data_IF_804410307886
#
_entry.id   IF_804410307886
#
_cell.length_a   1.000
_cell.length_b   1.000
_cell.length_c   1.000
_cell.angle_alpha   90.00
_cell.angle_beta   90.00
_cell.angle_gamma   90.00
#
_symmetry.space_group_name_H-M   'P 1'
#
loop_
_entity.id
_entity.type
_entity.pdbx_description
1 polymer ?
#
# COMPACT_ATOMS: atom_id res chain seq x y z
N UNK A 1 -8.54 -8.00 20.22
CA UNK A 1 -7.07 -8.61 21.07
C UNK A 1 -6.85 -9.48 19.37
N UNK A 2 -5.66 -9.67 19.46
CA UNK A 2 -4.66 -9.87 17.96
C UNK A 2 -4.05 -11.80 18.32
N UNK A 3 -4.43 -12.25 17.62
CA UNK A 3 -4.13 -13.74 17.50
C UNK A 3 -2.10 -13.58 17.32
N UNK A 4 -1.54 -12.68 17.30
CA UNK A 4 -0.21 -12.08 16.95
C UNK A 4 -0.05 -11.91 18.45
N UNK A 5 -0.43 -10.79 19.16
CA UNK A 5 -0.39 -11.08 20.95
C UNK A 5 -0.43 -11.70 21.83
N UNK A 6 -1.48 -13.27 21.75
CA UNK A 6 -1.50 -14.71 22.05
C UNK A 6 0.03 -14.90 21.65
N UNK A 7 -0.11 -15.83 20.49
CA UNK A 7 0.98 -15.99 19.94
C UNK A 7 2.58 -15.57 20.66
N UNK A 8 2.74 -14.41 20.58
CA UNK A 8 3.83 -13.62 21.49
C UNK A 8 3.64 -14.07 22.68
N UNK A 9 2.81 -13.74 23.72
CA UNK A 9 3.16 -14.34 25.30
C UNK A 9 3.31 -15.92 25.11
N UNK A 10 2.55 -16.67 24.02
CA UNK A 10 3.12 -18.32 24.21
C UNK A 10 4.80 -18.61 23.90
N UNK A 11 4.87 -17.58 23.16
CA UNK A 11 6.40 -17.86 22.72
C UNK A 11 7.55 -17.63 24.35
N UNK A 12 6.62 -16.47 24.31
CA UNK A 12 7.61 -15.85 25.58
C UNK A 12 7.79 -16.64 26.61
N UNK A 13 6.75 -17.22 27.19
CA UNK A 13 6.30 -17.96 28.27
C UNK A 13 7.21 -19.69 27.79
N UNK A 14 6.78 -19.87 27.09
CA UNK A 14 7.20 -21.31 26.34
C UNK A 14 8.74 -20.83 26.33
N UNK A 15 10.12 -19.96 26.56
CA UNK A 15 11.42 -19.75 26.03
C UNK A 15 11.47 -19.68 27.49
N UNK A 16 10.97 -18.72 28.58
CA UNK A 16 11.13 -18.52 30.29
C UNK A 16 11.10 -19.56 30.84
N UNK A 17 9.79 -20.49 30.53
CA UNK A 17 9.90 -21.82 31.38
C UNK A 17 10.63 -22.69 30.92
N UNK A 18 11.44 -22.60 30.04
CA UNK A 18 12.70 -24.03 29.29
C UNK A 18 13.55 -23.11 30.14
N UNK A 19 13.94 -21.78 30.10
CA UNK A 19 15.18 -21.36 30.59
C UNK A 19 14.95 -21.62 31.87
N UNK A 20 13.84 -21.29 32.75
CA UNK A 20 13.79 -21.49 34.23
C UNK A 20 13.78 -22.89 34.79
N UNK A 21 13.83 -23.51 33.93
CA UNK A 21 13.57 -25.14 34.00
C UNK A 21 12.17 -25.54 35.21
N UNK A 22 11.53 -24.20 34.91
CA UNK A 22 10.11 -24.29 35.51
C UNK A 22 9.15 -25.65 34.78
N UNK A 23 8.67 -26.50 35.95
CA UNK A 23 7.80 -27.63 35.54
C UNK A 23 6.34 -27.14 35.55
N UNK A 24 5.81 -25.60 35.45
CA UNK A 24 4.87 -25.35 35.51
C UNK A 24 4.27 -25.20 33.85
N UNK A 25 2.82 -25.48 33.48
CA UNK A 25 2.64 -25.20 31.91
C UNK A 25 2.33 -24.08 31.80
N UNK A 26 2.59 -23.54 30.45
CA UNK A 26 2.48 -22.55 29.87
C UNK A 26 0.63 -22.32 29.62
N UNK A 27 0.08 -21.26 30.78
CA UNK A 27 -0.47 -20.52 30.63
C UNK A 27 -1.28 -19.35 29.65
N UNK A 28 -0.34 -19.02 28.89
CA UNK A 28 -1.01 -18.60 27.72
C UNK A 28 -1.01 -19.49 26.23
N UNK A 29 -0.99 -21.07 26.73
CA UNK A 29 -1.23 -22.30 25.81
C UNK A 29 -2.34 -22.52 25.51
N UNK A 30 -3.02 -21.89 26.92
CA UNK A 30 -4.80 -22.54 27.16
C UNK A 30 -5.74 -21.66 25.87
N UNK A 31 -6.69 -22.44 25.39
CA UNK A 31 -7.77 -22.03 24.94
C UNK A 31 -8.67 -21.16 25.58
N UNK A 32 -8.70 -19.87 24.36
CA UNK A 32 -9.27 -18.56 25.50
C UNK A 32 -10.80 -18.56 24.81
N UNK A 33 -11.14 -19.84 25.44
CA UNK A 33 -12.78 -19.72 25.16
C UNK A 33 -13.32 -18.74 25.28
N UNK A 34 -13.37 -17.79 26.31
CA UNK A 34 -14.36 -16.83 26.66
C UNK A 34 -13.85 -15.67 25.99
N UNK A 35 -12.75 -15.16 24.81
CA UNK A 35 -12.60 -14.61 24.43
C UNK A 35 -13.29 -14.26 22.60
N UNK A 36 -14.59 -13.57 22.59
CA UNK A 36 -15.31 -13.02 21.46
C UNK A 36 -14.24 -12.41 20.27
N UNK A 37 -13.42 -13.05 19.78
CA UNK A 37 -12.59 -11.90 18.95
C UNK A 37 -13.51 -11.50 17.99
N UNK A 38 -13.51 -10.03 17.65
CA UNK A 38 -14.17 -9.03 16.93
C UNK A 38 -13.96 -9.96 15.41
N UNK A 39 -15.08 -10.60 14.79
CA UNK A 39 -15.02 -11.10 13.36
C UNK A 39 -14.27 -10.04 12.29
N UNK A 40 -13.41 -10.20 11.56
CA UNK A 40 -12.89 -9.34 10.38
C UNK A 40 -14.04 -8.86 9.92
N UNK A 41 -14.26 -7.66 10.17
CA UNK A 41 -15.29 -6.90 9.26
C UNK A 41 -14.39 -6.93 7.75
N UNK A 42 -14.97 -7.79 6.78
CA UNK A 42 -14.65 -7.81 5.99
C UNK A 42 -14.72 -6.23 4.79
N UNK A 43 -13.51 -5.25 4.79
CA UNK A 43 -13.54 -4.12 4.07
C UNK A 43 -13.20 -4.38 2.18
N UNK A 44 -14.31 -4.25 1.76
CA UNK A 44 -13.90 -4.88 0.32
C UNK A 44 -12.92 -3.91 -0.38
N UNK A 45 -12.70 -4.14 -1.42
CA UNK A 45 -11.85 -3.29 -1.98
C UNK A 45 -12.51 -2.37 -2.46
N UNK A 46 -12.10 -1.04 -2.98
CA UNK A 46 -12.39 -0.11 -3.68
C UNK A 46 -12.95 -0.42 -5.15
N UNK A 47 -13.74 -0.05 -5.32
CA UNK A 47 -14.05 -0.06 -6.86
C UNK A 47 -13.65 0.92 -7.61
N UNK A 48 -13.09 0.76 -9.23
CA UNK A 48 -12.70 1.91 -10.29
C UNK A 48 -13.04 3.10 -9.71
N UNK A 49 -14.11 3.20 -9.33
CA UNK A 49 -15.38 4.51 -9.48
C UNK A 49 -15.24 5.48 -8.71
N UNK A 50 -15.14 4.52 -7.28
CA UNK A 50 -14.50 5.29 -5.80
C UNK A 50 -12.91 5.36 -5.83
N UNK A 51 -12.06 4.65 -6.55
CA UNK A 51 -10.24 4.86 -6.49
C UNK A 51 -10.38 5.94 -7.72
N UNK A 52 -11.23 6.22 -8.54
CA UNK A 52 -10.51 7.63 -9.66
C UNK A 52 -11.59 8.85 -8.81
N UNK A 53 -12.24 8.45 -7.77
CA UNK A 53 -13.37 9.88 -7.23
C UNK A 53 -12.26 10.06 -5.74
N UNK A 54 -11.78 9.48 -5.75
CA UNK A 54 -10.55 9.63 -4.64
C UNK A 54 -9.55 10.24 -5.11
N UNK A 55 -8.82 9.74 -5.94
CA UNK A 55 -8.05 10.40 -7.04
C UNK A 55 -8.12 11.98 -7.09
N UNK A 56 -8.94 12.01 -7.76
CA UNK A 56 -9.71 13.41 -8.56
C UNK A 56 -9.86 14.46 -7.05
N UNK A 57 -10.17 13.87 -5.93
CA UNK A 57 -10.90 14.64 -4.99
C UNK A 57 -9.41 14.84 -4.33
N UNK A 58 -8.43 14.29 -4.14
CA UNK A 58 -7.02 14.37 -3.12
C UNK A 58 -6.44 16.23 -3.66
N UNK A 59 -6.01 16.94 -4.90
CA UNK A 59 -5.77 18.09 -4.89
C UNK A 59 -6.19 18.78 -3.91
N UNK A 60 -7.21 18.90 -3.27
CA UNK A 60 -8.47 19.66 -2.56
C UNK A 60 -7.53 19.59 -1.25
N UNK A 61 -7.00 18.55 -0.97
CA UNK A 61 -6.71 18.47 0.81
C UNK A 61 -4.93 18.19 1.47
N UNK A 62 -4.19 18.06 -0.24
CA UNK A 62 -2.71 18.39 0.07
C UNK A 62 -2.16 18.72 -0.84
N UNK A 63 -1.18 19.16 -1.05
CA UNK A 63 -0.12 20.18 -1.93
C UNK A 63 0.15 19.51 -3.36
N UNK A 64 0.75 20.08 -4.47
CA UNK A 64 1.14 19.23 -6.03
C UNK A 64 2.21 18.55 -5.89
N UNK A 65 2.89 18.97 -4.51
CA UNK A 65 4.22 17.79 -4.62
C UNK A 65 3.48 16.25 -3.83
N UNK A 66 2.89 16.40 -3.06
CA UNK A 66 2.24 15.57 -2.20
C UNK A 66 1.46 14.52 -3.18
N UNK A 67 0.45 15.82 -3.73
CA UNK A 67 -0.44 14.80 -4.69
C UNK A 67 0.23 13.59 -5.88
N UNK A 68 1.37 14.15 -6.54
CA UNK A 68 2.05 13.60 -7.53
C UNK A 68 2.63 12.18 -7.00
N UNK A 69 3.14 12.21 -5.99
CA UNK A 69 3.63 11.03 -4.58
C UNK A 69 2.74 10.34 -4.67
N UNK A 70 1.30 10.83 -4.14
CA UNK A 70 0.32 10.01 -3.55
C UNK A 70 -0.70 8.93 -4.30
N UNK A 71 -0.54 10.12 -5.34
CA UNK A 71 -1.26 9.50 -6.64
C UNK A 71 -0.50 8.19 -6.97
N UNK A 72 0.39 8.56 -7.94
CA UNK A 72 1.82 7.36 -7.37
C UNK A 72 1.82 6.28 -7.07
N UNK A 73 1.49 6.34 -5.90
CA UNK A 73 1.50 5.47 -4.44
C UNK A 73 0.25 4.57 -4.80
N UNK A 74 -0.65 5.37 -4.62
CA UNK A 74 -2.15 4.84 -5.24
C UNK A 74 -2.31 3.91 -6.38
N UNK A 75 -1.26 4.38 -7.63
CA UNK A 75 -1.77 3.52 -9.19
C UNK A 75 -0.69 2.37 -8.59
N UNK A 76 0.25 2.32 -8.03
CA UNK A 76 1.65 1.23 -8.07
C UNK A 76 0.05 -0.02 -7.01
N UNK A 77 0.18 0.36 -6.23
CA UNK A 77 -0.47 -0.67 -4.95
C UNK A 77 -1.46 -1.04 -5.80
N UNK A 78 -2.32 -0.57 -6.57
CA UNK A 78 -3.71 -1.32 -7.63
C UNK A 78 -3.41 -1.58 -8.67
N UNK A 79 -2.51 -1.47 -9.34
CA UNK A 79 -1.58 -2.02 -10.92
C UNK A 79 -0.46 -2.48 -11.07
N UNK A 80 0.32 -2.58 -10.41
CA UNK A 80 1.51 -3.11 -10.11
C UNK A 80 1.45 -4.77 -10.40
N UNK A 81 2.50 -5.13 -10.74
CA UNK A 81 2.80 -6.90 -11.06
C UNK A 81 3.07 -7.34 -9.99
N UNK A 82 3.72 -6.53 -8.84
CA UNK A 82 4.38 -7.23 -7.72
C UNK A 82 3.42 -6.78 -6.28
N UNK A 83 3.63 -7.23 -5.04
CA UNK A 83 3.47 -6.55 -4.13
C UNK A 83 3.86 -5.29 -3.73
N UNK A 84 3.06 -3.81 -3.26
CA UNK A 84 3.58 -2.44 -3.26
C UNK A 84 5.04 -2.47 -2.48
N UNK A 85 5.13 -3.50 -1.40
CA UNK A 85 6.73 -3.17 -0.77
C UNK A 85 7.64 -4.01 -1.51
N UNK A 86 7.66 -4.79 -2.26
CA UNK A 86 8.10 -5.30 -3.60
C UNK A 86 8.97 -4.39 -4.07
N UNK A 87 8.14 -3.85 -5.05
CA UNK A 87 8.26 -2.73 -5.74
C UNK A 87 9.18 -1.31 -5.23
N UNK A 88 8.78 -0.79 -4.33
CA UNK A 88 8.93 0.34 -3.36
C UNK A 88 10.15 0.16 -2.45
N UNK A 89 10.66 -0.96 -2.26
CA UNK A 89 11.25 -1.30 -0.76
C UNK A 89 11.29 -1.10 0.44
N UNK A 90 12.40 -0.45 0.73
CA UNK A 90 11.92 0.07 2.07
C UNK A 90 13.32 1.30 2.18
N UNK A 91 13.26 1.87 3.25
CA UNK A 91 13.96 3.02 3.65
C UNK A 91 15.95 2.86 3.31
N UNK A 92 16.21 1.52 3.61
CA UNK A 92 17.66 0.94 3.04
C UNK A 92 18.19 0.44 2.01
N UNK A 93 16.90 -0.28 1.15
CA UNK A 93 16.82 -0.73 -0.36
C UNK A 93 15.56 0.08 -1.10
N UNK A 94 15.84 1.32 -1.07
CA UNK A 94 14.32 1.55 -2.14
C UNK A 94 13.93 1.45 -3.26
N UNK A 95 12.76 0.83 -3.98
CA UNK A 95 12.72 0.71 -5.53
C UNK A 95 13.69 1.50 -6.00
N UNK A 96 14.39 1.62 -7.55
CA UNK A 96 14.02 2.73 -8.46
C UNK A 96 13.56 2.64 -9.72
N UNK A 97 13.66 3.27 -10.19
CA UNK A 97 13.04 4.13 -11.54
C UNK A 97 12.84 2.80 -12.86
N UNK A 98 14.31 2.60 -13.00
CA UNK A 98 14.75 1.53 -13.92
C UNK A 98 14.47 -0.01 -13.73
N UNK A 99 13.94 0.17 -12.87
CA UNK A 99 13.25 -1.65 -12.86
C UNK A 99 11.57 -1.47 -13.50
N UNK A 100 11.32 -0.18 -14.15
CA UNK A 100 10.20 -0.27 -15.28
C UNK A 100 10.70 0.33 -16.68
N UNK A 101 10.20 -0.52 -17.90
CA UNK A 101 10.70 0.30 -18.78
C UNK A 101 9.19 0.27 -19.70
N UNK A 102 9.89 1.07 -21.05
CA UNK A 102 8.66 0.93 -22.05
C UNK A 102 8.99 0.78 -23.29
N UNK A 103 7.94 0.07 -23.47
CA UNK A 103 8.18 -1.40 -24.74
C UNK A 103 7.70 -0.36 -26.12
N UNK A 104 8.24 -0.81 -27.09
CA UNK A 104 7.68 -0.05 -28.49
C UNK A 104 6.16 0.04 -29.09
N UNK A 105 5.46 -1.29 -28.23
CA UNK A 105 4.47 -0.09 -28.38
C UNK A 105 3.37 0.77 -27.43
N UNK A 106 4.96 1.32 -26.67
CA UNK A 106 4.13 2.58 -25.87
C UNK A 106 3.81 2.31 -24.69
N UNK A 107 3.86 0.84 -24.34
CA UNK A 107 3.24 0.21 -23.04
C UNK A 107 3.74 0.18 -21.96
N UNK A 108 3.88 0.63 -20.50
CA UNK A 108 5.07 0.37 -19.76
C UNK A 108 4.95 -0.77 -19.06
N UNK A 109 5.94 -1.57 -19.14
CA UNK A 109 6.59 -3.26 -18.08
C UNK A 109 7.00 -2.82 -16.67
N UNK A 110 6.80 -3.82 -16.23
CA UNK A 110 7.89 -4.10 -14.91
C UNK A 110 8.28 -5.11 -14.75
N UNK A 111 9.82 -4.84 -13.94
CA UNK A 111 10.63 -6.07 -13.86
C UNK A 111 10.32 -7.10 -12.87
N UNK A 112 9.68 -8.14 -13.06
CA UNK A 112 9.31 -9.03 -11.67
C UNK A 112 10.52 -9.52 -11.43
N UNK A 113 11.40 -9.99 -12.22
CA UNK A 113 12.63 -10.43 -11.24
C UNK A 113 13.87 -10.71 -12.76
N UNK A 114 15.09 -10.68 -12.63
CA UNK A 114 15.80 -11.26 -13.69
C UNK A 114 15.83 -12.47 -14.46
N UNK A 115 14.67 -13.67 -13.91
CA UNK A 115 14.46 -14.41 -13.83
C UNK A 115 13.26 -14.75 -14.72
N UNK A 116 11.87 -14.17 -14.00
CA UNK A 116 10.36 -13.86 -14.67
C UNK A 116 10.50 -13.18 -16.15
N UNK A 117 11.40 -12.37 -16.32
CA UNK A 117 11.36 -10.93 -16.97
C UNK A 117 9.95 -9.80 -16.68
N UNK A 118 9.99 -9.35 -17.62
CA UNK A 118 8.93 -8.26 -17.86
C UNK A 118 7.37 -8.39 -18.04
N UNK A 119 6.86 -8.03 -16.83
CA UNK A 119 5.49 -7.87 -17.00
C UNK A 119 4.36 -6.66 -17.01
N UNK A 120 3.87 -6.36 -18.35
CA UNK A 120 2.88 -5.35 -18.80
C UNK A 120 2.57 -5.09 -17.47
N UNK A 121 2.05 -3.19 -17.84
CA UNK A 121 0.81 -2.50 -17.15
C UNK A 121 0.15 -2.62 -17.75
N UNK A 122 -0.60 -1.97 -16.77
CA UNK A 122 -2.48 -1.30 -17.11
C UNK A 122 -2.57 -0.52 -17.58
N UNK A 123 -3.63 -0.07 -18.75
CA UNK A 123 -3.36 1.56 -19.48
C UNK A 123 -3.29 2.59 -18.62
N UNK A 124 -4.34 2.74 -17.29
CA UNK A 124 -4.08 3.41 -16.41
C UNK A 124 -2.93 3.45 -15.65
N UNK A 125 -2.14 3.28 -15.45
CA UNK A 125 -0.76 2.63 -14.91
C UNK A 125 -0.03 3.49 -15.90
N UNK A 126 0.24 3.65 -16.86
CA UNK A 126 0.96 4.60 -18.02
C UNK A 126 0.80 5.89 -18.16
N UNK A 127 -0.72 6.32 -18.38
CA UNK A 127 -0.69 7.56 -17.88
C UNK A 127 -0.53 8.30 -16.79
N UNK A 128 -0.93 7.55 -15.64
CA UNK A 128 -0.24 8.22 -14.58
C UNK A 128 0.95 8.69 -14.21
N UNK A 129 1.91 7.06 -14.97
CA UNK A 129 3.09 7.16 -14.63
C UNK A 129 4.26 8.37 -15.54
N UNK A 130 3.49 8.21 -16.73
CA UNK A 130 4.25 9.29 -17.58
C UNK A 130 3.90 10.61 -17.32
N UNK A 131 2.61 10.96 -16.41
CA UNK A 131 2.62 12.04 -14.97
C UNK A 131 3.95 12.60 -14.54
N UNK A 132 3.66 11.39 -13.96
CA UNK A 132 4.34 11.53 -12.94
C UNK A 132 6.14 11.20 -13.17
N UNK A 133 6.84 11.20 -13.92
CA UNK A 133 7.96 11.41 -14.86
C UNK A 133 8.16 12.51 -14.89
N UNK A 134 7.30 13.31 -15.82
CA UNK A 134 7.29 14.53 -16.37
C UNK A 134 7.35 15.51 -15.15
N UNK A 135 6.71 15.38 -13.82
CA UNK A 135 6.75 15.97 -12.63
C UNK A 135 8.30 15.53 -12.11
N UNK A 136 8.96 14.95 -12.25
CA UNK A 136 10.19 14.56 -11.50
C UNK A 136 11.39 15.36 -12.59
N UNK A 137 10.67 15.90 -13.75
CA UNK A 137 11.65 15.88 -15.13
C UNK A 137 12.21 14.90 -15.59
N UNK A 138 11.85 13.55 -15.85
CA UNK A 138 12.17 12.74 -16.63
C UNK A 138 11.61 12.49 -17.90
N UNK A 139 12.18 12.37 -18.85
CA UNK A 139 11.83 12.26 -20.02
C UNK A 139 11.27 10.61 -20.38
N UNK A 140 10.47 10.26 -20.39
CA UNK A 140 9.83 8.87 -20.65
C UNK A 140 9.84 8.06 -21.99
N UNK A 141 10.69 8.87 -22.68
CA UNK A 141 10.92 7.87 -24.26
C UNK A 141 12.47 7.55 -24.12
N UNK A 142 13.17 7.91 -22.91
CA UNK A 142 14.47 7.54 -22.47
C UNK A 142 14.38 6.52 -21.58
N UNK A 143 15.70 5.65 -21.68
CA UNK A 143 15.92 4.30 -20.13
C UNK A 143 15.74 4.93 -18.83
N UNK A 144 14.82 4.75 -18.43
CA UNK A 144 14.73 5.27 -16.88
C UNK A 144 16.14 5.06 -15.93
N UNK A 145 16.62 5.75 -15.59
CA UNK A 145 17.61 6.67 -14.47
C UNK A 145 17.40 5.59 -13.27
N UNK A 146 18.31 5.40 -12.73
CA UNK A 146 18.54 4.28 -11.33
C UNK A 146 18.30 4.83 -10.21
N UNK A 147 17.12 5.88 -9.65
CA UNK A 147 16.64 6.46 -9.14
C UNK A 147 15.94 6.34 -8.24
N UNK A 148 15.36 6.54 -6.93
CA UNK A 148 14.40 5.88 -6.53
C UNK A 148 12.84 6.64 -6.80
N UNK A 149 12.35 5.32 -6.78
CA UNK A 149 10.65 5.61 -7.28
C UNK A 149 9.90 6.85 -6.50
N UNK A 150 10.38 6.83 -5.37
CA UNK A 150 10.43 8.15 -4.57
C UNK A 150 11.00 9.44 -4.03
N UNK A 151 11.81 10.27 -5.05
CA UNK A 151 12.58 10.60 -4.28
C UNK A 151 12.65 11.87 -3.56
N UNK A 152 13.42 12.36 -2.47
CA UNK A 152 13.35 13.67 -2.07
C UNK A 152 14.18 14.95 -1.90
N UNK A 153 14.59 15.65 -1.57
CA UNK A 153 15.58 16.49 -2.03
C UNK A 153 16.27 16.15 -0.99
N UNK A 154 16.69 15.99 0.32
CA UNK A 154 17.61 15.07 0.90
C UNK A 154 18.40 14.42 0.53
N UNK A 155 18.74 13.89 -0.73
CA UNK A 155 18.31 11.67 -1.17
C UNK A 155 18.22 11.13 -0.86
N UNK A 156 16.83 10.64 0.26
CA UNK A 156 16.31 10.58 0.54
C UNK A 156 15.44 9.64 -0.33
N UNK A 157 14.55 8.87 0.06
CA UNK A 157 13.42 8.31 -0.71
C UNK A 157 12.05 8.13 0.49
N UNK A 158 10.67 8.28 -0.29
CA UNK A 158 9.23 7.96 0.79
C UNK A 158 9.65 6.54 0.56
N UNK A 159 9.47 5.95 1.59
CA UNK A 159 8.99 4.52 1.73
C UNK A 159 7.80 4.34 2.11
N UNK A 160 6.79 3.59 1.86
CA UNK A 160 5.32 2.94 2.09
C UNK A 160 4.69 3.37 3.38
N UNK A 161 5.35 3.30 4.62
CA UNK A 161 5.29 3.90 5.92
C UNK A 161 5.03 5.69 5.87
N UNK A 162 6.00 6.10 5.21
CA UNK A 162 5.88 7.52 5.56
C UNK A 162 4.56 7.92 4.14
N UNK A 163 4.65 7.30 3.00
CA UNK A 163 3.41 7.42 2.58
C UNK A 163 1.67 7.23 3.24
N UNK A 164 1.95 5.91 3.65
CA UNK A 164 0.68 6.01 4.65
C UNK A 164 0.48 6.78 5.76
N UNK A 165 1.25 7.76 6.21
CA UNK A 165 1.12 8.57 7.08
C UNK A 165 0.32 9.74 6.62
N UNK A 166 0.74 10.09 5.26
CA UNK A 166 -0.32 11.19 4.53
C UNK A 166 -1.52 10.48 4.10
N UNK A 167 -1.72 9.29 3.72
CA UNK A 167 -2.88 8.82 3.48
C UNK A 167 -3.76 8.89 4.94
N UNK A 168 -2.87 8.77 5.97
CA UNK A 168 -4.11 8.58 7.61
C UNK A 168 -4.50 9.86 7.35
N UNK A 169 -3.60 11.36 7.20
CA UNK A 169 -3.50 12.23 7.49
C UNK A 169 -5.40 13.00 7.07
N UNK A 170 -5.52 12.30 5.45
CA UNK A 170 -6.42 13.47 5.16
C UNK A 170 -7.58 12.37 4.32
N UNK A 171 -7.49 10.45 5.34
CA UNK A 171 -9.00 10.00 4.87
C UNK A 171 -9.70 10.62 5.70
N UNK A 172 -10.01 11.36 6.70
CA UNK A 172 -10.87 11.65 7.18
C UNK A 172 -11.61 13.09 6.55
N UNK A 173 -10.71 13.70 6.04
CA UNK A 173 -11.65 14.86 5.17
C UNK A 173 -12.29 14.39 3.90
N UNK A 174 -11.33 13.30 3.45
CA UNK A 174 -11.89 12.38 2.11
C UNK A 174 -13.18 12.04 2.65
N UNK A 175 -13.67 11.46 3.42
CA UNK A 175 -14.73 10.39 4.37
C UNK A 175 -15.58 11.40 4.51
N UNK A 176 -15.49 13.10 4.87
CA UNK A 176 -16.80 13.72 4.74
C UNK A 176 -17.13 14.45 3.50
N UNK A 177 -16.02 14.62 2.70
CA UNK A 177 -16.38 14.99 1.45
C UNK A 177 -16.95 14.27 0.65
N UNK A 178 -16.63 13.07 0.89
CA UNK A 178 -17.22 11.95 0.27
C UNK A 178 -18.95 11.91 0.66
N UNK A 179 -19.11 11.68 2.13
CA UNK A 179 -20.56 11.61 2.63
C UNK A 179 -21.54 13.14 1.79
N UNK A 180 -20.94 13.85 1.35
CA UNK A 180 -22.13 15.14 1.02
C UNK A 180 -21.72 15.02 -0.73
N UNK A 181 -20.85 13.97 -1.03
CA UNK A 181 -21.17 13.57 -2.64
C UNK A 181 -22.66 13.43 -3.11
N UNK A 182 -22.83 14.28 -4.24
CA UNK A 182 -24.13 13.63 -4.84
C UNK A 182 -24.31 12.75 -5.52
N UNK A 183 -23.15 11.90 -5.58
CA UNK A 183 -23.19 10.44 -6.15
C UNK A 183 -23.48 9.26 -5.43
N UNK A 184 -24.11 9.06 -5.28
CA UNK A 184 -24.96 7.55 -3.75
C UNK A 184 -24.42 6.59 -3.86
N UNK A 185 -23.04 6.48 -5.07
CA UNK A 185 -21.99 5.42 -4.80
C UNK A 185 -21.00 5.95 -3.93
N UNK A 186 -20.64 6.83 -4.17
CA UNK A 186 -19.28 7.33 -3.52
C UNK A 186 -20.17 8.14 -2.20
N UNK A 187 -21.05 8.48 -1.55
CA UNK A 187 -21.62 8.88 -0.40
C UNK A 187 -21.99 7.66 0.40
N UNK A 188 -21.99 6.10 -0.42
CA UNK A 188 -22.41 5.21 0.64
C UNK A 188 -20.54 4.29 0.95
N UNK A 189 -19.69 5.05 -0.23
CA UNK A 189 -18.37 4.52 0.24
C UNK A 189 -17.74 5.28 1.33
N UNK A 190 -18.19 7.02 1.52
CA UNK A 190 -17.80 6.95 2.76
C UNK A 190 -17.10 6.60 3.96
N UNK A 191 -18.00 5.45 4.82
CA UNK A 191 -16.97 4.77 5.45
C UNK A 191 -16.06 4.28 5.33
N UNK A 192 -15.76 3.78 4.27
CA UNK A 192 -14.68 2.80 3.85
C UNK A 192 -13.85 3.67 2.89
N UNK A 193 -13.87 4.90 2.85
CA UNK A 193 -12.95 6.05 2.62
C UNK A 193 -12.13 6.51 3.55
N UNK A 194 -13.26 6.48 5.39
CA UNK A 194 -12.60 6.64 6.21
C UNK A 194 -11.75 5.60 6.88
N UNK A 195 -11.84 4.58 5.82
CA UNK A 195 -10.75 3.51 6.47
C UNK A 195 -9.55 2.89 5.58
N UNK A 196 -9.31 4.41 4.69
CA UNK A 196 -8.21 4.45 3.15
C UNK A 196 -7.09 4.07 3.56
N UNK A 197 -6.42 2.89 3.11
CA UNK A 197 -4.98 2.24 2.97
C UNK A 197 -5.04 1.77 1.63
N UNK A 198 -3.82 1.53 1.42
CA UNK A 198 -3.00 0.76 0.44
C UNK A 198 -4.10 -0.50 -0.14
N UNK A 199 -3.84 -1.09 1.35
CA UNK A 199 -5.21 -2.46 0.87
C UNK A 199 -6.05 -2.39 0.64
N UNK A 200 -6.51 -1.47 0.68
CA UNK A 200 -8.27 -1.31 0.17
C UNK A 200 -8.14 -1.05 -1.51
N UNK A 201 -6.93 -0.59 -2.17
CA UNK A 201 -7.01 -0.10 -3.14
C UNK A 201 -6.12 -1.01 -3.96
N UNK A 202 -5.25 -2.13 -3.06
CA UNK A 202 -4.96 -2.65 -3.80
C UNK A 202 -6.09 -4.40 -4.36
N UNK A 203 -6.16 -4.50 -5.64
CA UNK A 203 -7.05 -5.79 -5.93
C UNK A 203 -6.48 -7.05 -5.76
N UNK A 204 -5.55 -6.62 -4.93
CA UNK A 204 -4.08 -8.62 -4.36
C UNK A 204 -5.01 -8.94 -3.23
N UNK A 205 -5.79 -9.85 -3.45
CA UNK A 205 -6.08 -10.38 -1.88
C UNK A 205 -4.20 -10.57 -0.47
N UNK A 206 -4.15 -9.96 0.55
CA UNK A 206 -3.29 -10.55 1.34
C UNK A 206 -3.76 -11.67 1.65
N UNK A 207 -2.58 -12.54 1.37
CA UNK A 207 -2.80 -13.78 2.52
C UNK A 207 -2.67 -13.11 3.71
N UNK A 208 -4.31 -13.64 4.00
CA UNK A 208 -4.06 -13.83 6.12
C UNK A 208 -3.02 -14.54 6.27
N UNK A 209 -2.13 -14.58 6.24
CA UNK A 209 -0.54 -15.32 6.67
C UNK A 209 -1.31 -15.03 8.39
N UNK A 210 -1.54 -16.65 8.46
CA UNK A 210 -1.65 -16.91 9.36
C UNK A 210 -0.57 -17.79 9.71
N UNK A 211 0.05 -16.49 10.46
CA UNK A 211 1.68 -16.56 10.88
C UNK A 211 1.24 -16.31 12.04
#
# INVERSE_FOLDING_TARGET
MWKREIRCATQFLDFYLKDTSASRENVAAQPLADLAFKQPKAIGFLTDAELEWVLKSLPNFIGVHEFRIIEMYLIMARYSGRRLWSVMGNARSPGLLDQFNRRSDGRWVELRSAKDGWLPLSPHFDEVFGRYLRYLNIDPLHPLPSIPIFPKDDRSSYYPKALGRILVSIRDALADSAAGSDDPEISSASEKIRGLTVMLVSRKPVPVYSR
#
